data_IF_785857376062
#
_entry.id   IF_785857376062
#
_cell.length_a   1.000
_cell.length_b   1.000
_cell.length_c   1.000
_cell.angle_alpha   90.00
_cell.angle_beta   90.00
_cell.angle_gamma   90.00
#
_symmetry.space_group_name_H-M   'P 1'
#
loop_
_entity.id
_entity.type
_entity.pdbx_description
1 polymer ?
#
# COMPACT_ATOMS: atom_id res chain seq x y z
N UNK A 1 9.68 16.74 26.77
CA UNK A 1 9.14 18.14 25.32
C UNK A 1 8.75 16.63 24.92
N UNK A 2 7.76 15.24 24.75
CA UNK A 2 7.27 14.36 23.53
C UNK A 2 7.64 14.86 22.35
N UNK A 3 8.19 14.62 21.34
CA UNK A 3 8.85 14.75 20.62
C UNK A 3 7.91 13.63 19.66
N UNK A 4 6.24 14.22 19.61
CA UNK A 4 5.19 13.06 18.46
C UNK A 4 5.75 13.38 17.27
N UNK A 5 6.58 13.05 16.79
CA UNK A 5 6.82 12.62 15.24
C UNK A 5 5.35 12.48 14.46
N UNK A 6 4.72 13.15 14.00
CA UNK A 6 3.41 13.08 13.27
C UNK A 6 4.45 12.53 11.57
N UNK A 7 4.41 11.56 12.01
CA UNK A 7 4.59 10.93 10.55
C UNK A 7 3.74 11.64 9.44
N UNK A 8 4.28 12.06 8.49
CA UNK A 8 3.03 12.69 7.53
C UNK A 8 2.20 11.73 6.86
N UNK A 9 1.18 12.10 6.98
CA UNK A 9 -0.15 10.58 6.38
C UNK A 9 0.84 9.91 4.97
N UNK A 10 1.50 8.78 4.98
CA UNK A 10 2.02 8.19 4.36
C UNK A 10 1.51 8.93 2.85
N UNK A 11 2.15 8.98 1.59
CA UNK A 11 1.88 9.60 0.29
C UNK A 11 0.74 8.51 -0.29
N UNK A 12 -0.39 8.48 -0.54
CA UNK A 12 -1.64 8.27 -0.67
C UNK A 12 -1.75 7.20 -2.23
N UNK A 13 -0.66 6.42 -2.68
CA UNK A 13 -0.25 5.82 -4.05
C UNK A 13 -1.15 4.56 -3.55
N UNK A 14 -2.08 4.02 -3.09
CA UNK A 14 -2.58 2.69 -3.06
C UNK A 14 -3.61 2.68 -3.55
N UNK A 15 -4.11 1.80 -4.60
CA UNK A 15 -5.27 1.20 -5.49
C UNK A 15 -5.86 -0.20 -4.52
N UNK A 16 -7.16 -0.24 -4.50
CA UNK A 16 -7.64 -1.87 -3.55
C UNK A 16 -8.09 -1.98 -5.06
N UNK A 17 -8.56 -3.57 -5.26
CA UNK A 17 -9.25 -4.02 -5.82
C UNK A 17 -10.86 -3.54 -5.67
N UNK A 18 -11.43 -2.95 -7.03
CA UNK A 18 -13.07 -2.69 -7.21
C UNK A 18 -13.61 -3.85 -6.29
N UNK A 19 -14.09 -3.61 -5.30
CA UNK A 19 -15.19 -4.51 -4.97
C UNK A 19 -14.48 -5.33 -3.47
N UNK A 20 -13.23 -4.98 -3.25
CA UNK A 20 -12.34 -5.94 -2.31
C UNK A 20 -12.91 -5.70 -0.85
N UNK A 21 -13.10 -6.95 -0.26
CA UNK A 21 -13.47 -6.91 1.24
C UNK A 21 -12.08 -5.91 1.98
N UNK A 22 -12.75 -5.04 2.64
CA UNK A 22 -11.63 -4.53 3.80
C UNK A 22 -11.53 -5.33 5.08
N UNK A 23 -12.11 -5.26 5.25
CA UNK A 23 -12.92 -6.17 6.66
C UNK A 23 -11.56 -7.20 7.34
N UNK A 24 -10.90 -8.02 6.40
CA UNK A 24 -9.96 -9.06 6.93
C UNK A 24 -8.32 -8.07 7.22
N UNK A 25 -8.17 -7.08 6.70
CA UNK A 25 -7.07 -6.30 6.48
C UNK A 25 -7.01 -5.48 7.45
N UNK A 26 -7.95 -5.28 8.20
CA UNK A 26 -8.52 -4.02 8.61
C UNK A 26 -8.17 -4.84 10.16
N UNK A 27 -8.82 -6.25 10.20
CA UNK A 27 -8.70 -6.80 11.28
C UNK A 27 -7.23 -7.26 11.62
N UNK A 28 -6.36 -7.33 10.49
CA UNK A 28 -5.31 -8.15 10.50
C UNK A 28 -4.36 -6.95 10.80
N UNK A 29 -4.37 -5.90 10.79
CA UNK A 29 -3.70 -4.32 10.86
C UNK A 29 -4.18 -4.39 12.53
N UNK A 30 -5.41 -4.07 12.94
CA UNK A 30 -5.63 -4.13 13.99
C UNK A 30 -5.27 -5.16 14.97
N UNK A 31 -4.67 -6.62 14.83
CA UNK A 31 -4.13 -7.47 15.72
C UNK A 31 -2.68 -6.97 15.73
N UNK A 32 -2.13 -6.84 14.54
CA UNK A 32 -0.26 -6.06 14.17
C UNK A 32 -0.41 -5.05 15.26
N UNK A 33 -1.44 -4.02 15.09
CA UNK A 33 -1.15 -2.70 16.31
C UNK A 33 -1.22 -3.21 17.60
N UNK A 34 -1.89 -4.16 18.23
CA UNK A 34 -1.97 -4.99 19.31
C UNK A 34 -0.98 -5.02 19.66
N UNK A 35 -0.29 -6.54 19.25
CA UNK A 35 0.98 -6.58 19.42
C UNK A 35 2.15 -5.91 19.03
N UNK A 36 2.10 -5.04 18.61
CA UNK A 36 3.12 -4.59 18.53
C UNK A 36 3.19 -3.42 19.97
N UNK A 37 2.12 -3.11 20.00
CA UNK A 37 1.86 -2.51 21.49
C UNK A 37 2.20 -2.74 22.97
N UNK A 38 2.09 -4.18 22.77
CA UNK A 38 2.07 -5.20 23.27
C UNK A 38 3.72 -5.57 23.71
N UNK A 39 4.48 -5.82 22.47
CA UNK A 39 5.90 -5.64 22.86
C UNK A 39 5.81 -4.77 23.50
N UNK A 40 6.29 -3.10 23.23
CA UNK A 40 6.67 -2.14 23.27
C UNK A 40 6.38 -1.41 25.18
N UNK A 41 4.99 -2.49 25.38
CA UNK A 41 4.54 -1.58 27.24
C UNK A 41 4.88 -2.88 27.63
N UNK A 42 5.50 -3.98 27.39
CA UNK A 42 5.97 -5.03 28.42
C UNK A 42 7.53 -4.84 28.17
N UNK A 43 8.02 -4.47 27.14
CA UNK A 43 9.86 -3.75 27.60
C UNK A 43 9.61 -2.74 28.26
N UNK A 44 9.00 -1.75 28.59
CA UNK A 44 8.74 -0.92 29.64
C UNK A 44 8.19 -1.48 31.05
N UNK A 45 7.92 -2.33 30.87
CA UNK A 45 6.69 -3.17 32.44
C UNK A 45 7.76 -3.77 33.03
N UNK A 46 8.77 -4.55 32.41
CA UNK A 46 9.79 -5.02 33.03
C UNK A 46 10.73 -4.59 33.84
N UNK A 47 11.10 -3.51 33.36
CA UNK A 47 12.26 -3.10 34.41
C UNK A 47 11.67 -2.01 34.99
N UNK A 48 10.37 -1.28 35.02
CA UNK A 48 9.15 -0.67 36.00
C UNK A 48 9.23 -1.91 37.20
N UNK A 49 8.46 -2.78 36.85
CA UNK A 49 8.56 -3.85 37.84
C UNK A 49 9.67 -4.16 38.79
N UNK A 50 11.28 -4.60 37.93
CA UNK A 50 12.12 -4.53 38.77
C UNK A 50 13.07 -3.43 39.76
N UNK A 51 12.23 -2.10 39.06
CA UNK A 51 12.56 -1.13 40.06
C UNK A 51 11.89 -1.22 41.30
N UNK A 52 10.19 -1.61 41.49
CA UNK A 52 9.56 -1.32 42.43
C UNK A 52 10.36 -2.57 43.33
N UNK A 53 10.12 -3.24 42.61
CA UNK A 53 10.88 -4.66 43.61
C UNK A 53 11.98 -4.30 44.50
N UNK A 54 13.24 -3.57 43.94
CA UNK A 54 14.44 -3.49 43.78
C UNK A 54 14.29 -1.89 45.33
N UNK A 55 13.53 -1.23 45.00
CA UNK A 55 13.42 -0.04 45.59
C UNK A 55 12.11 0.00 47.30
N UNK A 56 11.21 -1.63 47.11
CA UNK A 56 10.49 -1.63 48.18
C UNK A 56 10.95 -1.87 49.49
N UNK A 57 10.77 -0.84 50.45
CA UNK A 57 11.58 -1.25 51.91
C UNK A 57 10.92 -2.48 52.75
N UNK A 58 9.98 -3.10 52.01
CA UNK A 58 9.38 -4.15 52.81
C UNK A 58 8.99 -4.99 52.03
N UNK A 59 8.84 -6.88 51.87
CA UNK A 59 9.40 -7.97 51.08
C UNK A 59 7.74 -7.73 50.58
N UNK A 60 6.57 -7.20 51.64
CA UNK A 60 5.65 -8.00 51.88
C UNK A 60 4.63 -6.31 50.62
N UNK A 61 5.38 -5.58 50.75
CA UNK A 61 4.75 -4.30 49.33
C UNK A 61 5.71 -4.70 48.32
N UNK A 62 6.42 -5.22 47.89
CA UNK A 62 7.09 -5.81 46.65
C UNK A 62 6.50 -6.21 46.04
N UNK A 63 5.71 -7.68 47.01
CA UNK A 63 4.50 -8.64 46.26
C UNK A 63 3.38 -7.92 45.97
N UNK A 64 3.53 -7.07 46.55
CA UNK A 64 1.86 -6.41 46.74
C UNK A 64 1.99 -5.36 44.57
N UNK A 65 2.79 -4.61 44.73
CA UNK A 65 3.05 -3.81 43.63
C UNK A 65 3.65 -4.06 42.34
N UNK A 66 4.58 -5.15 42.45
CA UNK A 66 5.36 -5.83 41.52
C UNK A 66 3.93 -6.37 39.98
N UNK A 67 3.33 -6.30 40.51
CA UNK A 67 1.88 -6.75 39.26
C UNK A 67 1.61 -5.61 38.72
N UNK A 68 1.62 -4.48 39.39
CA UNK A 68 0.63 -3.28 38.98
C UNK A 68 1.35 -2.79 37.70
N UNK A 69 2.58 -2.92 37.26
CA UNK A 69 3.15 -2.44 35.92
C UNK A 69 2.72 -3.34 34.43
N UNK A 70 2.44 -4.51 34.81
CA UNK A 70 1.80 -5.36 33.88
C UNK A 70 0.35 -5.12 34.22
N UNK A 71 -0.40 -5.44 35.40
CA UNK A 71 -2.10 -4.35 35.33
C UNK A 71 -1.97 -3.39 34.37
N UNK A 72 -1.24 -2.29 33.90
CA UNK A 72 -1.73 -1.10 34.03
C UNK A 72 -1.04 -1.20 31.90
N UNK A 73 -0.20 -2.27 32.14
CA UNK A 73 0.15 -2.53 30.16
C UNK A 73 -1.13 -3.24 29.93
N UNK A 74 -1.12 -4.45 30.81
CA UNK A 74 -2.41 -5.16 30.16
C UNK A 74 -3.76 -4.12 29.55
N UNK A 75 -4.34 -3.58 30.76
CA UNK A 75 -5.32 -2.06 30.76
C UNK A 75 -5.16 -1.70 29.04
N UNK A 76 -3.77 -1.06 29.17
CA UNK A 76 -3.14 -0.16 27.83
C UNK A 76 -3.15 -0.95 26.18
N UNK A 77 -2.63 -2.45 26.67
CA UNK A 77 -2.96 -3.46 25.44
C UNK A 77 -4.83 -3.66 25.37
N UNK A 78 -5.17 -3.32 26.13
CA UNK A 78 -6.76 -3.67 26.03
C UNK A 78 -7.20 -2.32 24.85
N UNK A 79 -6.87 -1.07 24.84
CA UNK A 79 -7.47 -0.37 24.49
C UNK A 79 -7.16 0.09 22.85
N UNK A 80 -8.52 0.10 22.12
CA UNK A 80 -8.18 0.20 20.39
C UNK A 80 -7.64 0.92 19.90
N UNK A 81 -6.36 -0.10 19.13
CA UNK A 81 -5.48 0.72 18.33
C UNK A 81 -6.01 1.65 17.16
N UNK A 82 -5.55 3.19 17.08
CA UNK A 82 -5.53 3.54 16.41
C UNK A 82 -4.68 3.23 15.07
N UNK A 83 -5.49 2.10 13.92
CA UNK A 83 -4.73 1.95 13.03
C UNK A 83 -4.94 2.93 12.19
N UNK A 84 -4.04 3.16 11.28
CA UNK A 84 -3.90 4.04 10.37
C UNK A 84 -4.19 3.46 9.04
N UNK A 85 -4.52 4.26 7.92
CA UNK A 85 -4.94 3.65 6.91
C UNK A 85 -3.32 2.80 6.08
N UNK A 86 -2.76 3.25 6.19
CA UNK A 86 -1.00 2.62 5.92
C UNK A 86 -1.23 0.97 6.48
N UNK A 87 -1.67 0.75 7.61
CA UNK A 87 -1.11 -0.12 8.33
C UNK A 87 -2.61 -0.85 7.48
N UNK A 88 -3.33 -0.73 7.05
CA UNK A 88 -4.37 -1.35 6.89
C UNK A 88 -4.23 -2.24 5.13
N UNK A 89 -3.10 -0.88 4.28
CA UNK A 89 -3.00 -1.76 3.43
C UNK A 89 -1.58 -2.33 3.27
N UNK A 90 -0.57 -1.87 3.90
CA UNK A 90 -0.10 -2.81 4.50
C UNK A 90 0.11 -4.62 5.18
N UNK A 91 -1.51 -4.87 5.12
CA UNK A 91 -2.09 -5.69 5.91
C UNK A 91 -3.08 -6.37 4.89
N UNK A 92 -2.95 -5.68 3.81
CA UNK A 92 -4.03 -6.72 2.51
C UNK A 92 -3.49 -7.59 1.87
N UNK A 93 -3.92 -8.50 1.75
CA UNK A 93 -3.35 -9.65 0.75
C UNK A 93 -3.12 -9.04 -0.60
N UNK A 94 -1.78 -9.17 -1.17
CA UNK A 94 -1.16 -8.70 -2.65
C UNK A 94 -2.19 -8.68 -3.49
N UNK A 95 -2.92 -9.50 -4.07
CA UNK A 95 -4.45 -9.64 -4.78
C UNK A 95 -5.52 -8.36 -4.32
N UNK A 96 -5.71 -7.82 -3.07
CA UNK A 96 -6.64 -7.28 -2.68
C UNK A 96 -5.97 -5.45 -2.84
N UNK A 97 -4.73 -5.31 -2.79
CA UNK A 97 -3.97 -3.91 -2.96
C UNK A 97 -2.98 -3.65 -3.76
N UNK A 98 -2.81 -2.71 -4.46
CA UNK A 98 -1.27 -2.80 -5.25
C UNK A 98 -0.44 -1.54 -5.25
N UNK A 99 0.32 -1.60 -4.51
CA UNK A 99 1.30 -0.27 -3.54
C UNK A 99 2.46 0.04 -4.81
N UNK A 100 2.44 0.94 -4.75
CA UNK A 100 3.99 1.72 -5.49
C UNK A 100 5.60 0.69 -5.00
N UNK A 101 5.13 0.66 -3.78
CA UNK A 101 6.78 0.61 -2.67
C UNK A 101 6.56 -1.08 -2.92
N UNK A 102 5.77 -1.98 -3.69
CA UNK A 102 5.81 -3.19 -4.11
C UNK A 102 6.72 -3.21 -5.54
N UNK A 103 7.24 -1.97 -6.13
CA UNK A 103 7.91 -2.12 -7.21
C UNK A 103 8.94 -2.01 -7.00
N UNK A 104 10.25 -2.71 -7.10
CA UNK A 104 11.40 -2.94 -6.88
C UNK A 104 12.20 -2.08 -7.89
N UNK A 105 11.71 -2.33 -9.01
CA UNK A 105 12.56 -0.90 -10.38
C UNK A 105 12.04 0.08 -9.75
N UNK A 106 13.14 1.04 -9.59
CA UNK A 106 12.77 2.62 -9.31
C UNK A 106 11.99 3.37 -10.92
N UNK A 107 11.98 3.18 -12.06
CA UNK A 107 11.48 3.21 -13.11
C UNK A 107 9.70 2.96 -12.60
N UNK A 108 9.62 1.73 -12.95
CA UNK A 108 8.06 1.30 -12.53
C UNK A 108 7.78 1.93 -11.49
N UNK A 109 8.55 2.03 -9.75
CA UNK A 109 7.22 2.79 -8.96
C UNK A 109 7.64 4.16 -9.24
N UNK A 110 7.98 4.82 -10.32
CA UNK A 110 7.54 6.14 -10.05
C UNK A 110 6.67 6.07 -11.73
N UNK A 111 6.56 5.12 -12.22
CA UNK A 111 5.14 5.07 -13.10
C UNK A 111 3.83 4.47 -12.55
N UNK A 112 4.02 3.45 -11.42
CA UNK A 112 3.10 3.26 -10.78
C UNK A 112 2.48 4.41 -9.96
N UNK A 113 3.11 5.38 -9.17
CA UNK A 113 3.00 6.43 -8.47
C UNK A 113 2.25 7.31 -9.19
N UNK A 114 2.99 7.98 -10.75
CA UNK A 114 2.12 8.90 -11.53
C UNK A 114 0.92 8.68 -11.56
N UNK A 115 0.40 7.08 -12.09
CA UNK A 115 -0.82 6.89 -11.98
C UNK A 115 -1.56 6.46 -11.35
N UNK A 116 -1.46 6.82 -10.17
CA UNK A 116 -2.24 6.80 -8.58
C UNK A 116 -2.59 8.40 -8.85
N UNK A 117 -1.64 9.10 -8.70
CA UNK A 117 -1.42 10.79 -8.46
C UNK A 117 -2.53 10.98 -9.60
N UNK A 118 -2.71 10.88 -11.03
CA UNK A 118 -3.31 11.77 -11.74
C UNK A 118 -4.47 11.22 -11.56
N UNK A 119 -5.05 9.98 -11.40
CA UNK A 119 -6.65 9.28 -10.90
C UNK A 119 -6.80 9.94 -9.44
N UNK A 120 -6.24 10.02 -8.27
CA UNK A 120 -6.46 10.98 -7.22
C UNK A 120 -6.98 12.57 -7.52
N UNK A 121 -6.22 13.24 -8.47
CA UNK A 121 -6.37 14.72 -8.63
C UNK A 121 -7.46 14.72 -10.27
N UNK A 122 -8.47 13.46 -10.23
CA UNK A 122 -9.69 13.48 -11.12
C UNK A 122 -10.67 14.12 -10.48
N UNK A 123 -11.28 15.29 -10.98
CA UNK A 123 -12.23 16.22 -10.46
C UNK A 123 -13.54 15.03 -9.83
N UNK A 124 -13.83 15.98 -8.36
CA UNK A 124 -15.12 15.49 -8.19
C UNK A 124 -16.21 15.17 -8.72
N UNK A 125 -16.65 16.39 -10.08
CA UNK A 125 -17.92 16.14 -10.53
C UNK A 125 -17.69 15.41 -11.46
N UNK A 126 -16.78 14.02 -11.34
CA UNK A 126 -16.87 13.15 -12.30
C UNK A 126 -18.01 12.01 -12.28
N UNK A 127 -18.92 11.34 -13.11
CA UNK A 127 -19.68 10.63 -12.78
C UNK A 127 -19.54 9.15 -11.81
N UNK A 128 -19.71 8.81 -11.23
CA UNK A 128 -19.04 7.93 -10.17
C UNK A 128 -18.68 6.87 -10.69
N UNK A 129 -19.84 5.98 -11.48
CA UNK A 129 -19.88 4.84 -12.65
C UNK A 129 -18.66 4.77 -13.64
N UNK A 130 -18.27 6.26 -13.69
CA UNK A 130 -16.73 6.26 -14.96
C UNK A 130 -16.32 6.18 -14.15
N UNK A 131 -16.22 7.04 -12.94
CA UNK A 131 -14.40 6.88 -12.05
C UNK A 131 -14.53 5.46 -11.08
N UNK A 132 -15.67 5.18 -10.73
CA UNK A 132 -15.12 3.18 -10.77
C UNK A 132 -14.78 2.47 -11.74
N UNK A 133 -15.22 2.93 -12.59
CA UNK A 133 -14.69 2.67 -13.95
C UNK A 133 -12.99 2.66 -14.27
N UNK A 134 -12.87 3.28 -14.04
CA UNK A 134 -11.33 4.08 -13.94
C UNK A 134 -10.71 3.42 -13.53
N UNK A 135 -11.11 3.37 -12.17
CA UNK A 135 -10.44 3.07 -10.57
C UNK A 135 -9.67 1.44 -11.52
N UNK A 136 -11.13 0.43 -11.70
CA UNK A 136 -10.72 -0.87 -12.23
C UNK A 136 -9.67 -0.71 -13.46
N UNK A 137 -9.87 0.08 -14.04
CA UNK A 137 -8.77 -0.19 -15.50
C UNK A 137 -7.42 0.50 -15.13
N UNK A 138 -7.56 1.31 -13.68
CA UNK A 138 -5.83 1.76 -12.78
C UNK A 138 -5.81 0.15 -12.34
N UNK A 139 -6.54 -0.10 -11.56
CA UNK A 139 -6.29 -1.90 -10.97
C UNK A 139 -5.87 -2.53 -11.91
N UNK A 140 -6.15 -2.98 -12.92
CA UNK A 140 -6.01 -3.97 -14.02
C UNK A 140 -4.82 -2.98 -14.57
N UNK A 141 -3.96 -2.08 -14.70
CA UNK A 141 -2.65 -1.68 -15.60
C UNK A 141 -1.87 -1.97 -14.16
N UNK A 142 -2.13 -1.52 -13.18
CA UNK A 142 -1.21 -1.66 -12.18
C UNK A 142 -0.66 -3.15 -11.75
N UNK A 143 -1.88 -4.25 -11.60
CA UNK A 143 -1.67 -5.58 -11.54
C UNK A 143 -0.67 -5.97 -12.80
N UNK A 144 -1.09 -5.52 -13.70
CA UNK A 144 -0.27 -6.19 -15.41
C UNK A 144 1.56 -5.65 -14.76
N UNK A 145 1.21 -4.30 -14.28
CA UNK A 145 2.85 -4.04 -14.12
C UNK A 145 3.73 -4.68 -13.36
N UNK A 146 2.83 -5.18 -12.12
CA UNK A 146 3.41 -5.89 -11.16
C UNK A 146 3.79 -7.12 -11.21
N UNK A 147 2.51 -7.99 -12.07
CA UNK A 147 2.86 -9.40 -12.76
C UNK A 147 4.26 -9.33 -13.96
N UNK A 148 4.29 -8.05 -14.62
CA UNK A 148 5.57 -7.75 -15.87
C UNK A 148 7.12 -8.20 -14.37
N UNK A 149 6.71 -7.67 -13.47
CA UNK A 149 8.36 -7.67 -12.84
C UNK A 149 9.35 -9.13 -12.70
N UNK A 150 8.41 -10.09 -12.82
CA UNK A 150 9.35 -11.55 -12.74
C UNK A 150 9.54 -11.89 -14.13
N UNK A 151 9.02 -10.90 -15.17
CA UNK A 151 9.43 -11.71 -16.61
C UNK A 151 10.42 -10.62 -16.64
N UNK A 152 10.62 -9.38 -16.18
CA UNK A 152 11.08 -8.41 -16.45
C UNK A 152 13.20 -8.67 -15.74
N UNK A 153 12.70 -9.18 -14.41
CA UNK A 153 14.15 -9.79 -14.08
C UNK A 153 14.46 -11.11 -14.83
N UNK A 154 13.58 -12.18 -14.97
CA UNK A 154 14.27 -13.28 -15.89
C UNK A 154 14.81 -12.71 -17.35
N UNK A 155 14.34 -11.72 -17.99
CA UNK A 155 15.09 -11.30 -18.79
C UNK A 155 16.34 -10.59 -18.89
N UNK A 156 16.47 -9.83 -17.71
CA UNK A 156 17.42 -9.47 -17.11
C UNK A 156 18.63 -10.49 -17.04
N UNK A 157 17.99 -11.42 -16.22
CA UNK A 157 19.55 -12.81 -16.00
C UNK A 157 19.50 -13.28 -16.94
N UNK A 158 18.49 -13.54 -18.52
CA UNK A 158 19.07 -14.74 -19.32
C UNK A 158 19.49 -14.11 -20.44
N UNK A 159 19.92 -12.35 -20.55
CA UNK A 159 20.49 -11.81 -21.25
C UNK A 159 22.19 -12.50 -22.20
N UNK A 160 22.24 -13.14 -22.05
CA UNK A 160 23.21 -13.92 -22.81
C UNK A 160 23.49 -15.75 -22.94
N UNK A 161 22.37 -15.92 -23.09
CA UNK A 161 22.04 -17.50 -23.22
C UNK A 161 21.99 -17.38 -24.97
N UNK A 162 22.95 -18.32 -25.59
CA UNK A 162 23.01 -18.12 -26.99
C UNK A 162 21.52 -19.19 -27.80
N UNK A 163 20.97 -19.60 -27.27
CA UNK A 163 19.99 -20.57 -27.35
C UNK A 163 18.37 -20.39 -27.04
N UNK A 164 18.25 -18.92 -26.28
CA UNK A 164 17.25 -18.72 -25.98
C UNK A 164 16.62 -17.33 -26.85
N UNK A 165 17.33 -17.13 -28.17
CA UNK A 165 17.11 -15.37 -28.55
C UNK A 165 15.19 -15.35 -29.23
N UNK A 166 14.81 -16.36 -29.75
CA UNK A 166 13.48 -16.67 -30.22
C UNK A 166 12.84 -16.08 -29.00
N UNK A 167 12.62 -16.41 -27.83
CA UNK A 167 11.56 -16.85 -26.52
C UNK A 167 12.03 -15.38 -25.98
N UNK A 168 13.32 -14.94 -26.00
CA UNK A 168 13.35 -13.71 -25.64
C UNK A 168 12.92 -12.12 -26.00
N UNK A 169 12.76 -12.90 -27.66
CA UNK A 169 12.42 -11.66 -28.45
C UNK A 169 10.84 -11.51 -28.29
N UNK A 170 10.05 -12.49 -28.41
CA UNK A 170 8.75 -12.23 -28.10
C UNK A 170 8.57 -11.91 -26.38
N UNK A 171 9.17 -12.23 -25.59
CA UNK A 171 9.15 -12.12 -24.31
C UNK A 171 9.37 -10.08 -24.16
N UNK A 172 9.83 -10.00 -24.93
CA UNK A 172 10.41 -8.41 -25.03
C UNK A 172 9.51 -8.01 -25.64
N UNK A 173 8.84 -8.31 -26.50
CA UNK A 173 7.74 -7.66 -27.53
C UNK A 173 6.49 -7.83 -26.70
N UNK A 174 6.38 -8.29 -26.07
CA UNK A 174 4.97 -8.45 -25.40
C UNK A 174 5.09 -7.44 -24.03
N UNK A 175 6.49 -7.39 -23.01
CA UNK A 175 6.65 -6.41 -22.33
C UNK A 175 6.33 -4.99 -23.25
N UNK A 176 7.12 -4.52 -24.04
CA UNK A 176 7.40 -3.67 -25.08
C UNK A 176 5.26 -3.12 -25.38
N UNK A 177 4.76 -4.29 -25.61
CA UNK A 177 3.34 -3.86 -25.88
C UNK A 177 2.75 -3.57 -24.96
N UNK A 178 2.88 -4.30 -23.45
CA UNK A 178 2.04 -3.85 -22.33
C UNK A 178 2.65 -2.28 -22.10
N UNK A 179 3.66 -1.98 -22.12
CA UNK A 179 4.52 -0.86 -21.80
C UNK A 179 3.78 0.58 -22.47
N UNK A 180 3.62 0.22 -23.87
CA UNK A 180 2.40 1.10 -24.70
C UNK A 180 1.03 1.73 -24.27
N UNK A 181 0.89 0.14 -23.63
CA UNK A 181 -0.18 0.32 -23.24
C UNK A 181 -0.61 0.71 -22.01
N UNK A 182 0.25 0.99 -20.84
CA UNK A 182 -0.32 1.16 -20.08
C UNK A 182 0.37 3.51 -19.70
N UNK A 183 1.30 3.31 -21.32
CA UNK A 183 1.67 4.89 -21.03
C UNK A 183 0.66 5.08 -21.97
N UNK A 184 -0.57 4.40 -23.33
CA UNK A 184 -1.70 5.32 -23.89
C UNK A 184 -2.47 5.58 -22.77
N UNK A 185 -2.66 4.63 -21.70
CA UNK A 185 -3.85 5.07 -20.37
C UNK A 185 -3.19 6.24 -19.74
N UNK A 186 -2.31 6.13 -19.37
CA UNK A 186 -1.70 7.36 -18.47
C UNK A 186 -1.74 8.30 -19.08
N UNK A 187 -1.08 8.56 -20.87
CA UNK A 187 -1.52 9.89 -21.00
C UNK A 187 -2.96 10.22 -21.26
N UNK A 188 -3.71 9.72 -21.75
CA UNK A 188 -5.57 9.48 -21.32
C UNK A 188 -5.56 10.01 -20.12
N UNK A 189 -5.37 9.66 -19.14
CA UNK A 189 -5.82 9.96 -17.85
C UNK A 189 -5.41 11.58 -17.48
N UNK A 190 -4.07 12.07 -17.95
CA UNK A 190 -3.41 12.63 -17.62
C UNK A 190 -4.27 13.68 -18.22
N UNK A 191 -4.53 13.55 -19.38
CA UNK A 191 -5.64 14.50 -20.20
C UNK A 191 -6.61 14.88 -19.92
N UNK A 192 -7.18 13.99 -19.18
CA UNK A 192 -8.73 13.80 -18.52
C UNK A 192 -8.60 14.77 -16.87
N UNK A 193 -7.01 14.91 -16.49
CA UNK A 193 -7.34 16.03 -15.32
C UNK A 193 -6.95 17.12 -15.59
N UNK A 194 -5.91 17.63 -16.72
CA UNK A 194 -5.40 18.73 -17.17
C UNK A 194 -6.57 19.33 -17.87
N UNK A 195 -7.73 18.81 -18.57
CA UNK A 195 -8.39 19.67 -19.44
C UNK A 195 -9.67 19.81 -18.14
N UNK A 196 -9.54 21.59 -18.58
CA UNK A 196 -10.45 22.20 -17.95
C UNK A 196 -12.03 21.72 -18.51
N UNK A 197 -12.56 22.23 -19.63
CA UNK A 197 -13.48 21.52 -20.11
C UNK A 197 -14.37 20.36 -19.90
N UNK A 198 -15.54 20.00 -19.39
CA UNK A 198 -15.84 18.83 -18.47
C UNK A 198 -16.24 17.77 -19.85
N UNK A 199 -16.42 18.94 -21.17
CA UNK A 199 -16.98 18.06 -22.22
C UNK A 199 -15.47 16.87 -22.95
N UNK A 200 -14.48 17.72 -23.09
CA UNK A 200 -13.31 17.33 -23.51
C UNK A 200 -12.65 16.24 -22.40
N UNK A 201 -12.87 16.41 -21.11
CA UNK A 201 -12.69 15.63 -19.97
C UNK A 201 -13.28 14.09 -20.02
N UNK A 202 -14.72 14.61 -20.68
CA UNK A 202 -15.73 12.81 -20.58
C UNK A 202 -15.09 12.14 -22.09
N UNK A 203 -15.00 13.10 -23.09
CA UNK A 203 -14.47 12.51 -24.34
C UNK A 203 -13.02 11.72 -24.14
N UNK A 204 -11.99 12.67 -23.33
CA UNK A 204 -10.76 11.75 -22.63
C UNK A 204 -11.33 10.61 -21.80
N UNK A 205 -11.85 10.73 -21.04
CA UNK A 205 -12.44 9.47 -19.75
C UNK A 205 -12.82 8.59 -20.83
N UNK A 206 -13.72 8.93 -21.86
CA UNK A 206 -14.29 7.97 -22.74
C UNK A 206 -13.21 6.98 -23.98
N UNK A 207 -12.34 7.96 -23.60
CA UNK A 207 -10.69 6.94 -24.61
C UNK A 207 -10.38 6.12 -23.31
N UNK A 208 -10.01 6.74 -22.20
CA UNK A 208 -9.92 5.87 -21.45
C UNK A 208 -10.50 4.93 -21.05
N UNK A 209 -11.89 4.49 -21.03
CA UNK A 209 -12.42 3.70 -20.56
C UNK A 209 -12.36 2.48 -21.94
N UNK A 210 -12.07 3.00 -22.85
CA UNK A 210 -12.15 2.19 -24.82
C UNK A 210 -11.02 1.83 -24.45
N UNK A 211 -9.86 2.08 -23.47
CA UNK A 211 -8.96 1.33 -23.82
C UNK A 211 -8.58 0.44 -23.09
N UNK A 212 -8.39 -1.37 -23.42
CA UNK A 212 -8.00 -2.04 -22.74
C UNK A 212 -6.78 -2.01 -22.21
N UNK A 213 -6.07 -1.73 -21.02
CA UNK A 213 -5.12 -1.87 -20.57
C UNK A 213 -3.94 -3.60 -20.66
N UNK A 214 -5.12 -4.10 -21.00
CA UNK A 214 -4.49 -5.61 -20.71
C UNK A 214 -5.39 -6.80 -21.85
#
# INVERSE_FOLDING_TARGET
MTVVVRLRPAPRWWVWRPGADRVPAVRLARRRARRARSRVLLVVAVPVACAVVLLAPALWSAVAFAPVPFLVAGALALLPPRVAEWDVVSAAAERDVVHSERFADVGQRRRARRLCEDFLALRVDVDPARRDRVEALLWQALVALRDSLALRDALGAAGNRPGLAADLAESTRGLAELDRRVDGFAAALRIAVEEEEPRLAASALRRVAALDPI
#
